data_IF_380954110183
#
_entry.id   IF_380954110183
#
_cell.length_a   1.000
_cell.length_b   1.000
_cell.length_c   1.000
_cell.angle_alpha   90.00
_cell.angle_beta   90.00
_cell.angle_gamma   90.00
#
_symmetry.space_group_name_H-M   'P 1'
#
loop_
_entity.id
_entity.type
_entity.pdbx_description
1 polymer ?
#
# COMPACT_ATOMS: atom_id res chain seq x y z
N UNK A 1 -16.25 1.86 11.14
CA UNK A 1 -15.37 1.61 11.05
C UNK A 1 -14.86 0.47 9.80
N UNK A 2 -13.42 1.05 9.38
CA UNK A 2 -12.87 0.48 8.50
C UNK A 2 -12.14 -0.52 9.06
N UNK A 3 -12.12 -1.85 8.39
CA UNK A 3 -10.85 -2.81 8.91
C UNK A 3 -9.83 -2.74 8.36
N UNK A 4 -9.25 -2.33 7.48
CA UNK A 4 -7.76 -2.24 6.75
C UNK A 4 -7.89 -1.02 6.59
N UNK A 5 -6.87 -0.35 6.67
CA UNK A 5 -5.70 0.90 5.60
C UNK A 5 -4.39 0.51 4.95
N UNK A 6 -4.78 0.74 3.79
CA UNK A 6 -3.37 0.62 2.90
C UNK A 6 -2.58 2.07 3.23
N UNK A 7 -2.00 1.63 2.91
CA UNK A 7 -0.39 2.99 2.94
C UNK A 7 0.74 2.71 1.73
N UNK A 8 1.15 3.86 0.51
CA UNK A 8 1.99 3.66 -0.09
C UNK A 8 3.25 4.25 0.35
N UNK A 9 3.98 4.00 0.06
CA UNK A 9 5.71 4.66 0.82
C UNK A 9 6.20 5.20 -0.82
N UNK A 10 7.39 6.22 -0.95
CA UNK A 10 8.16 6.66 -2.12
C UNK A 10 9.37 6.93 -0.82
N UNK A 11 10.46 5.38 -0.93
CA UNK A 11 11.57 5.76 -0.26
C UNK A 11 11.04 5.92 1.27
N UNK A 12 11.61 7.02 2.16
CA UNK A 12 11.14 6.89 3.52
C UNK A 12 9.48 7.74 3.58
N UNK A 13 9.11 8.77 2.90
CA UNK A 13 8.01 9.28 2.84
C UNK A 13 6.97 8.79 2.29
N UNK A 14 5.52 8.53 2.96
CA UNK A 14 4.18 8.06 2.70
C UNK A 14 3.82 9.17 1.46
N UNK A 15 2.90 8.34 0.25
CA UNK A 15 2.89 9.10 -0.79
C UNK A 15 1.44 9.04 -0.09
N UNK A 16 0.33 8.09 0.24
CA UNK A 16 -1.09 8.44 0.25
C UNK A 16 -1.03 7.29 1.07
N UNK A 17 -2.27 7.40 1.90
CA UNK A 17 -3.39 6.16 2.27
C UNK A 17 -4.89 6.25 2.33
N UNK A 18 -5.15 4.95 2.33
CA UNK A 18 -6.85 4.55 1.83
C UNK A 18 -6.91 3.91 2.94
N UNK A 19 -8.48 3.64 3.09
CA UNK A 19 -8.91 2.97 4.42
C UNK A 19 -10.07 2.28 4.03
N UNK A 20 -10.10 1.22 3.94
CA UNK A 20 -12.09 0.44 3.51
C UNK A 20 -12.10 -1.10 4.43
N UNK A 21 -13.66 -1.65 4.32
CA UNK A 21 -13.45 -3.00 4.85
C UNK A 21 -13.08 -4.10 3.22
N UNK A 22 -12.88 -3.54 2.06
CA UNK A 22 -12.42 -4.64 0.93
C UNK A 22 -10.92 -4.59 0.77
N UNK A 23 -10.37 -5.66 1.50
CA UNK A 23 -8.64 -5.71 1.01
C UNK A 23 -8.56 -5.77 -0.36
N UNK A 24 -9.40 -6.29 -1.11
CA UNK A 24 -9.16 -6.44 -2.78
C UNK A 24 -9.32 -5.10 -3.62
N UNK A 25 -9.93 -4.39 -3.05
CA UNK A 25 -10.31 -2.81 -3.44
C UNK A 25 -9.13 -2.22 -3.04
N UNK A 26 -8.43 -2.33 -1.54
CA UNK A 26 -7.42 -1.58 -1.90
C UNK A 26 -6.31 -2.16 -2.04
N UNK A 27 -5.70 -3.56 -2.26
CA UNK A 27 -5.10 -3.81 -2.48
C UNK A 27 -4.58 -3.56 -4.25
N UNK A 28 -5.89 -3.47 -5.11
CA UNK A 28 -6.08 -3.03 -6.72
C UNK A 28 -5.38 -1.31 -6.87
N UNK A 29 -6.38 -0.23 -5.07
CA UNK A 29 -5.77 0.77 -5.33
C UNK A 29 -4.10 0.78 -4.99
N UNK A 30 -3.57 0.26 -3.94
CA UNK A 30 -2.20 0.34 -3.76
C UNK A 30 -1.49 0.15 -4.44
N UNK A 31 -1.63 -1.19 -5.79
CA UNK A 31 -0.98 -1.14 -6.94
C UNK A 31 -1.14 0.31 -7.97
N UNK A 32 -2.08 0.53 -8.04
CA UNK A 32 -2.51 1.48 -8.80
C UNK A 32 -1.56 3.11 -8.96
N UNK A 33 -1.61 2.90 -7.10
CA UNK A 33 -0.83 4.20 -6.68
C UNK A 33 0.92 4.28 -6.67
N UNK A 34 1.22 3.37 -6.10
CA UNK A 34 2.71 3.14 -6.77
C UNK A 34 2.82 3.16 -7.81
N UNK A 35 2.12 2.67 -8.86
CA UNK A 35 2.29 3.28 -10.33
C UNK A 35 2.69 4.04 -11.02
N UNK A 36 2.18 4.89 -9.96
CA UNK A 36 1.84 6.41 -10.68
C UNK A 36 3.57 6.79 -10.56
N UNK A 37 4.17 7.04 -9.69
CA UNK A 37 5.74 6.75 -9.21
C UNK A 37 6.84 6.57 -10.02
N UNK A 38 8.29 6.88 -10.57
CA UNK A 38 9.15 6.61 -10.85
C UNK A 38 9.89 6.47 -9.49
N UNK A 39 10.27 4.96 -9.67
CA UNK A 39 10.88 4.60 -8.36
C UNK A 39 10.67 3.43 -7.79
N UNK A 40 10.96 2.82 -6.57
CA UNK A 40 11.14 2.33 -5.45
C UNK A 40 10.02 2.60 -4.32
N UNK A 41 8.55 2.43 -5.23
CA UNK A 41 7.34 2.31 -4.56
C UNK A 41 7.56 1.03 -3.72
N UNK A 42 6.82 1.64 -2.15
CA UNK A 42 6.34 0.22 -1.40
C UNK A 42 5.20 0.31 -0.53
N UNK A 43 4.44 -0.50 -0.58
CA UNK A 43 3.23 -0.86 0.74
C UNK A 43 3.16 -1.53 1.34
N UNK A 44 1.87 -1.28 2.70
CA UNK A 44 1.01 -2.35 3.48
C UNK A 44 -0.23 -2.20 3.92
N UNK A 45 -0.70 -3.37 3.97
CA UNK A 45 -1.93 -2.86 4.52
C UNK A 45 -2.04 -3.59 5.89
N UNK A 46 -2.92 -3.02 6.98
CA UNK A 46 -2.79 -2.91 7.93
C UNK A 46 -4.57 -3.21 8.35
N UNK A 47 -4.63 -4.91 9.05
CA UNK A 47 -5.93 -4.26 9.49
C UNK A 47 -5.78 -3.51 11.08
N UNK A 48 -6.98 -2.88 10.69
CA UNK A 48 -7.31 -1.96 12.22
C UNK A 48 -7.35 -2.47 13.44
N UNK A 49 -7.68 -3.43 13.44
CA UNK A 49 -8.02 -4.10 14.81
C UNK A 49 -7.39 -4.81 15.58
N UNK A 50 -6.36 -5.24 15.16
CA UNK A 50 -5.05 -5.75 15.82
C UNK A 50 -3.98 -5.41 15.62
N UNK A 51 -3.39 -4.38 14.64
CA UNK A 51 -2.39 -3.34 14.01
C UNK A 51 -1.80 -4.34 12.96
N UNK A 52 -1.99 -5.38 12.67
CA UNK A 52 -1.34 -6.46 11.74
C UNK A 52 -1.65 -5.91 10.39
N UNK A 53 0.00 -6.21 9.97
CA UNK A 53 0.11 -6.55 8.56
C UNK A 53 -0.13 -7.24 7.53
N UNK A 54 -1.96 -7.26 6.77
CA UNK A 54 -2.29 -8.46 6.30
C UNK A 54 -1.67 -8.55 4.70
N UNK A 55 -1.10 -7.63 4.40
CA UNK A 55 -0.44 -7.14 3.16
C UNK A 55 0.40 -6.30 2.74
N UNK A 56 1.65 -6.92 2.16
CA UNK A 56 3.50 -5.87 1.49
C UNK A 56 3.35 -5.99 0.25
N UNK A 57 3.59 -5.25 -0.37
CA UNK A 57 4.24 -4.54 -1.37
C UNK A 57 5.12 -4.00 -1.78
N UNK A 58 6.58 -4.30 -2.71
CA UNK A 58 7.65 -3.77 -3.04
C UNK A 58 7.57 -3.69 -4.54
N UNK A 59 7.56 -2.54 -5.56
CA UNK A 59 7.82 -2.08 -6.58
C UNK A 59 9.31 -2.23 -6.63
N UNK A 60 10.40 -3.41 -6.97
CA UNK A 60 11.56 -3.63 -7.23
C UNK A 60 11.68 -2.49 -8.57
N UNK A 61 12.13 -1.38 -8.55
CA UNK A 61 12.51 -0.74 -10.15
C UNK A 61 14.12 -1.52 -10.45
N UNK A 62 13.96 -2.59 -10.68
CA UNK A 62 15.53 -3.44 -11.36
C UNK A 62 15.01 -3.06 -12.86
N UNK A 63 14.95 -1.54 -13.34
CA UNK A 63 15.77 -1.68 -14.47
C UNK A 63 17.13 -2.47 -15.37
N UNK A 64 16.83 -4.14 -15.87
CA UNK A 64 17.84 -4.56 -16.33
C UNK A 64 17.99 -4.41 -17.86
#
# INVERSE_FOLDING_TARGET
MFKYTATVYWGTHILDTKSSNDLNALLVWMLTEGDKEFGESRGQIVNNFDCEIVQRFKKNSQLN
#
